data_IF_337387270224
#
_entry.id   IF_337387270224
#
_cell.length_a   1.000
_cell.length_b   1.000
_cell.length_c   1.000
_cell.angle_alpha   90.00
_cell.angle_beta   90.00
_cell.angle_gamma   90.00
#
_symmetry.space_group_name_H-M   'P 1'
#
loop_
_entity.id
_entity.type
_entity.pdbx_description
1 polymer ?
#
# COMPACT_ATOMS: atom_id res chain seq x y z
N UNK A 1 34.53 47.47 7.34
CA UNK A 1 34.14 46.20 6.38
C UNK A 1 33.21 45.20 6.65
N UNK A 2 32.21 45.03 5.79
CA UNK A 2 30.61 44.86 5.95
C UNK A 2 30.89 43.40 5.53
N UNK A 3 31.00 41.97 6.24
CA UNK A 3 30.34 41.02 6.08
C UNK A 3 28.65 40.97 6.00
N UNK A 4 28.65 40.48 4.69
CA UNK A 4 27.16 40.24 4.55
C UNK A 4 26.99 38.78 4.64
N UNK A 5 26.86 37.95 5.84
CA UNK A 5 26.53 36.47 6.22
C UNK A 5 25.30 36.06 5.05
N UNK A 6 24.95 35.48 4.11
CA UNK A 6 23.96 34.63 3.28
C UNK A 6 23.91 33.51 3.93
N UNK A 7 23.04 33.47 4.90
CA UNK A 7 22.41 32.78 4.90
C UNK A 7 21.38 32.14 4.45
N UNK A 8 21.71 30.70 3.55
CA UNK A 8 21.35 29.93 2.52
C UNK A 8 20.18 29.39 3.19
N UNK A 9 18.93 29.82 3.02
CA UNK A 9 17.70 28.73 3.80
C UNK A 9 17.56 27.69 2.55
N UNK A 10 18.23 26.82 2.61
CA UNK A 10 17.96 25.05 1.86
C UNK A 10 16.74 24.87 2.38
N UNK A 11 15.71 25.20 1.76
CA UNK A 11 14.31 24.45 1.94
C UNK A 11 14.23 22.70 1.05
N UNK A 12 14.84 22.44 2.55
CA UNK A 12 14.06 20.72 1.56
C UNK A 12 12.38 20.68 1.26
N UNK A 13 12.13 20.94 0.24
CA UNK A 13 11.06 20.30 -0.50
C UNK A 13 10.81 18.38 0.15
N UNK A 14 10.25 18.41 1.17
CA UNK A 14 9.60 17.35 1.25
C UNK A 14 8.19 17.18 0.36
N UNK A 15 8.43 16.51 -0.51
CA UNK A 15 7.77 16.21 -1.56
C UNK A 15 6.22 15.40 -0.57
N UNK A 16 5.59 16.36 -0.58
CA UNK A 16 4.32 15.74 0.23
C UNK A 16 3.41 14.66 -0.72
N UNK A 17 3.33 13.42 -0.45
CA UNK A 17 2.46 12.69 -1.46
C UNK A 17 1.59 12.75 -2.06
N UNK A 18 1.12 12.92 -3.07
CA UNK A 18 -0.06 13.59 -3.75
C UNK A 18 -1.53 13.27 -3.17
N UNK A 19 -1.54 11.64 -2.96
CA UNK A 19 -1.99 10.79 -1.65
C UNK A 19 -1.99 10.72 -0.50
N UNK A 20 -3.16 10.24 -0.20
CA UNK A 20 -3.75 9.75 1.20
C UNK A 20 -2.89 8.83 1.59
N UNK A 21 -1.97 8.40 2.49
CA UNK A 21 -1.88 7.04 2.93
C UNK A 21 -2.10 6.44 4.43
N UNK A 22 -2.14 5.49 4.41
CA UNK A 22 -2.30 5.16 5.83
C UNK A 22 -1.52 5.55 6.98
N UNK A 23 -1.97 5.77 7.78
CA UNK A 23 -0.83 6.42 9.00
C UNK A 23 -0.16 5.14 9.99
N UNK A 24 0.73 5.37 10.11
CA UNK A 24 1.43 4.96 11.30
C UNK A 24 2.30 5.71 12.00
N UNK A 25 2.32 4.32 13.75
CA UNK A 25 3.42 5.02 14.41
C UNK A 25 4.89 3.83 14.26
N UNK A 26 5.64 4.90 14.03
CA UNK A 26 7.14 4.01 13.90
C UNK A 26 7.63 3.18 14.84
N UNK A 27 8.01 2.19 15.15
CA UNK A 27 8.12 1.30 16.75
C UNK A 27 9.58 1.73 16.70
N UNK A 28 10.15 1.15 15.49
CA UNK A 28 11.58 1.30 15.63
C UNK A 28 12.24 1.01 14.29
N UNK A 29 13.42 1.04 14.20
CA UNK A 29 13.71 1.15 12.63
C UNK A 29 15.32 0.26 13.24
N UNK A 30 15.78 -1.01 12.30
CA UNK A 30 17.08 -1.70 12.46
C UNK A 30 17.31 -1.66 11.04
N UNK A 31 18.74 -1.07 11.34
CA UNK A 31 19.19 -0.89 9.83
C UNK A 31 18.57 -0.12 8.86
N UNK A 32 18.09 -0.98 7.35
CA UNK A 32 16.92 -0.38 6.80
C UNK A 32 15.73 -1.11 6.77
N UNK A 33 15.26 -1.68 7.92
CA UNK A 33 13.95 -2.41 7.88
C UNK A 33 13.37 -1.27 9.28
N UNK A 34 11.90 -1.05 8.91
CA UNK A 34 11.22 -0.28 10.01
C UNK A 34 9.95 -1.39 10.58
N UNK A 35 9.96 -1.38 12.00
CA UNK A 35 8.60 -1.78 12.21
C UNK A 35 7.77 -1.20 12.12
N UNK A 36 6.73 -1.04 11.57
CA UNK A 36 5.48 0.10 11.52
C UNK A 36 4.30 -0.97 12.74
N UNK A 37 3.54 -0.12 13.16
CA UNK A 37 2.14 -0.29 13.59
C UNK A 37 1.17 0.75 12.92
N UNK A 38 0.43 0.12 12.58
CA UNK A 38 -1.02 0.13 11.86
C UNK A 38 -2.15 0.28 12.68
N UNK A 39 -2.83 1.10 12.22
CA UNK A 39 -4.47 0.85 12.37
C UNK A 39 -5.27 -0.28 11.83
N UNK A 40 -6.38 -0.25 11.68
CA UNK A 40 -7.78 -1.09 10.67
C UNK A 40 -8.20 -0.19 10.10
N UNK A 41 -7.93 -0.39 8.72
CA UNK A 41 -8.66 0.31 7.44
C UNK A 41 -9.38 -0.62 6.66
N UNK A 42 -10.74 0.05 5.90
CA UNK A 42 -11.09 -0.78 5.14
C UNK A 42 -10.79 -0.21 3.74
N UNK A 43 -10.74 -1.52 3.26
CA UNK A 43 -10.23 -1.68 1.73
C UNK A 43 -11.09 -2.20 0.53
N UNK A 44 -11.17 -1.86 -0.79
CA UNK A 44 -11.74 -2.25 -1.64
C UNK A 44 -10.95 -3.19 -2.17
N UNK A 45 -11.08 -4.53 -2.24
CA UNK A 45 -10.00 -5.45 -2.65
C UNK A 45 -10.83 -6.36 -4.11
N UNK A 46 -9.44 -6.35 -5.23
CA UNK A 46 -10.29 -7.29 -6.31
C UNK A 46 -9.34 -8.60 -6.11
N UNK A 47 -9.51 -9.52 -6.81
CA UNK A 47 -9.04 -10.84 -6.62
C UNK A 47 -8.91 -11.92 -7.92
N UNK A 48 -7.86 -12.59 -7.92
CA UNK A 48 -7.58 -12.86 -9.05
C UNK A 48 -6.91 -14.60 -8.89
N UNK A 49 -7.18 -15.69 -9.60
CA UNK A 49 -6.84 -16.67 -9.47
C UNK A 49 -5.44 -16.75 -9.58
N UNK A 50 -4.50 -17.86 -8.60
CA UNK A 50 -3.06 -17.86 -9.36
C UNK A 50 -3.13 -18.51 -10.56
N UNK A 51 -3.83 -19.04 -11.02
CA UNK A 51 -3.93 -19.69 -12.73
C UNK A 51 -3.64 -19.24 -13.60
N UNK A 52 -3.75 -17.68 -13.32
CA UNK A 52 -3.52 -16.37 -14.57
C UNK A 52 -2.06 -15.72 -14.05
N UNK A 53 -1.53 -14.81 -14.86
CA UNK A 53 -0.29 -13.91 -14.75
C UNK A 53 -0.75 -13.46 -13.30
N UNK A 54 0.84 -12.80 -12.54
CA UNK A 54 0.94 -11.79 -11.74
C UNK A 54 -0.45 -10.82 -11.85
N UNK A 55 -0.29 -10.23 -10.48
CA UNK A 55 -1.31 -8.94 -10.41
C UNK A 55 -0.82 -7.87 -12.01
N UNK A 56 -2.02 -7.47 -12.59
CA UNK A 56 -1.66 -6.90 -13.75
C UNK A 56 -2.51 -5.19 -13.71
N UNK A 57 -2.30 -4.80 -14.98
CA UNK A 57 -3.19 -3.09 -14.60
C UNK A 57 -4.50 -3.40 -15.32
N UNK A 58 -5.14 -4.92 -15.48
CA UNK A 58 -6.69 -4.90 -15.23
C UNK A 58 -7.29 -5.17 -13.65
N UNK A 59 -6.49 -5.40 -12.55
CA UNK A 59 -6.92 -5.55 -11.37
C UNK A 59 -6.75 -3.69 -11.12
N UNK A 60 -5.93 -3.58 -10.99
CA UNK A 60 -5.89 -1.83 -11.09
C UNK A 60 -6.94 -1.14 -12.00
N UNK A 61 -7.51 -1.64 -13.29
CA UNK A 61 -8.13 -0.95 -13.81
C UNK A 61 -9.51 -0.69 -12.99
N UNK A 62 -10.02 -2.30 -12.32
CA UNK A 62 -11.18 -2.72 -11.94
C UNK A 62 -11.60 -1.90 -10.62
N UNK A 63 -10.60 -1.65 -9.72
CA UNK A 63 -10.55 -0.57 -8.99
C UNK A 63 -10.69 0.87 -8.79
N UNK A 64 -9.73 1.42 -10.23
CA UNK A 64 -9.57 2.29 -10.29
C UNK A 64 -11.09 3.25 -10.77
N UNK A 65 -11.70 2.23 -12.12
CA UNK A 65 -13.10 2.62 -12.49
C UNK A 65 -14.39 2.68 -11.51
N UNK A 66 -14.17 1.72 -10.22
CA UNK A 66 -15.12 2.00 -9.10
C UNK A 66 -14.67 3.13 -8.49
N UNK A 67 -13.37 3.61 -8.07
CA UNK A 67 -13.41 4.93 -7.32
C UNK A 67 -13.31 6.18 -8.23
N UNK A 68 -13.57 5.98 -9.75
CA UNK A 68 -13.41 7.09 -10.62
C UNK A 68 -15.14 7.23 -11.10
N UNK A 69 -16.37 7.06 -10.20
CA UNK A 69 -17.86 7.12 -10.32
C UNK A 69 -18.34 5.86 -10.99
N UNK A 70 -17.57 4.71 -11.26
CA UNK A 70 -18.24 3.40 -11.86
C UNK A 70 -19.07 2.55 -10.71
N UNK A 71 -19.76 3.27 -9.79
CA UNK A 71 -20.53 2.64 -8.59
C UNK A 71 -22.08 3.48 -8.88
N UNK A 72 -22.91 2.40 -7.64
CA UNK A 72 -24.53 3.15 -7.73
C UNK A 72 -24.63 4.14 -7.77
N UNK A 73 -23.80 5.21 -7.26
CA UNK A 73 -23.96 6.67 -6.43
C UNK A 73 -23.35 7.73 -7.91
N UNK A 74 -22.52 6.81 -9.19
CA UNK A 74 -21.34 7.80 -9.55
C UNK A 74 -20.69 8.89 -8.94
N UNK A 75 -20.30 8.75 -7.56
CA UNK A 75 -19.47 8.99 -6.85
C UNK A 75 -17.85 8.91 -7.05
N UNK A 76 -17.23 10.14 -7.31
CA UNK A 76 -15.70 9.79 -7.50
C UNK A 76 -15.63 9.73 -5.52
N UNK A 77 -14.75 9.01 -5.75
CA UNK A 77 -13.58 8.51 -4.26
C UNK A 77 -12.09 8.92 -4.68
N UNK A 78 -11.63 9.81 -3.88
CA UNK A 78 -10.16 9.98 -3.34
C UNK A 78 -9.36 8.83 -3.78
N UNK A 79 -8.50 9.11 -4.83
CA UNK A 79 -7.62 8.07 -4.77
C UNK A 79 -6.41 8.26 -3.47
N UNK A 80 -6.16 6.85 -2.96
CA UNK A 80 -4.80 6.60 -1.76
C UNK A 80 -3.23 6.05 -2.13
N UNK A 81 -2.76 6.15 -1.32
CA UNK A 81 -1.69 5.28 -1.83
C UNK A 81 -1.32 5.15 -0.58
N UNK A 82 -0.52 3.75 -0.59
CA UNK A 82 0.18 2.76 -1.74
C UNK A 82 -1.01 1.98 -2.32
N UNK A 83 -0.50 1.78 -3.83
CA UNK A 83 -1.71 0.48 -4.39
C UNK A 83 -1.00 -0.81 -3.67
N UNK A 84 -1.64 -1.89 -3.02
CA UNK A 84 -1.02 -3.00 -2.47
C UNK A 84 -1.09 -4.32 -2.99
N UNK A 85 -0.49 -5.06 -3.38
CA UNK A 85 -0.59 -6.52 -3.78
C UNK A 85 0.06 -7.23 -3.05
N UNK A 86 -0.68 -8.30 -3.06
CA UNK A 86 -0.11 -9.63 -2.36
C UNK A 86 -0.48 -11.08 -2.71
N UNK A 87 0.08 -11.95 -2.92
CA UNK A 87 -0.44 -13.53 -2.84
C UNK A 87 -1.13 -14.12 -2.12
N UNK A 88 -1.94 -14.86 -2.05
CA UNK A 88 -1.82 -15.99 -1.07
C UNK A 88 -2.08 -17.31 -1.51
N UNK A 89 -3.02 -18.29 -1.09
CA UNK A 89 -2.76 -19.49 -1.65
C UNK A 89 -3.23 -19.88 -2.36
N UNK A 90 -4.25 -19.07 -2.81
CA UNK A 90 -5.02 -19.51 -4.00
C UNK A 90 -5.22 -17.97 -5.20
N UNK A 91 -4.64 -17.29 -4.63
CA UNK A 91 -5.14 -16.02 -5.29
C UNK A 91 -4.32 -14.88 -5.13
N UNK A 92 -4.50 -13.86 -5.88
CA UNK A 92 -3.64 -12.52 -6.14
C UNK A 92 -4.90 -11.97 -5.53
N UNK A 93 -4.18 -11.01 -4.87
CA UNK A 93 -5.02 -9.63 -4.20
C UNK A 93 -4.84 -8.20 -4.73
N UNK A 94 -5.63 -7.21 -4.99
CA UNK A 94 -5.06 -5.94 -5.14
C UNK A 94 -5.76 -4.93 -4.14
N UNK A 95 -5.47 -4.48 -3.28
CA UNK A 95 -6.36 -3.29 -2.52
C UNK A 95 -6.02 -1.80 -2.57
N UNK A 96 -7.05 -1.22 -2.64
CA UNK A 96 -7.16 0.52 -2.24
C UNK A 96 -7.77 0.78 -0.87
N UNK A 97 -7.12 1.49 -0.61
CA UNK A 97 -7.94 1.89 1.17
C UNK A 97 -8.29 3.06 1.27
N UNK A 98 -9.56 2.62 1.49
CA UNK A 98 -11.03 4.21 1.57
C UNK A 98 -10.79 4.87 2.66
N UNK A 99 -9.84 5.10 2.96
CA UNK A 99 -9.33 6.00 4.05
C UNK A 99 -10.23 7.40 4.45
N UNK A 100 -11.30 7.68 3.66
CA UNK A 100 -12.68 8.71 4.01
C UNK A 100 -13.24 7.88 4.36
N UNK A 101 -13.68 6.50 4.71
CA UNK A 101 -14.69 5.88 4.88
C UNK A 101 -14.33 5.42 6.47
N UNK A 102 -15.41 5.16 7.38
CA UNK A 102 -15.26 4.86 8.43
C UNK A 102 -16.31 3.37 8.80
N UNK A 103 -16.80 2.94 7.48
CA UNK A 103 -17.66 2.07 7.60
C UNK A 103 -17.65 1.30 6.21
N UNK A 104 -17.82 -0.04 5.76
CA UNK A 104 -18.11 -0.76 4.51
C UNK A 104 -19.41 -0.06 3.86
N UNK A 105 -20.15 0.20 4.62
CA UNK A 105 -21.63 0.95 4.64
C UNK A 105 -21.97 2.28 4.10
N UNK A 106 -20.49 3.28 4.14
CA UNK A 106 -20.70 4.31 3.90
C UNK A 106 -20.25 4.31 2.08
N UNK A 107 -19.67 3.12 1.67
CA UNK A 107 -19.16 2.91 0.56
C UNK A 107 -20.33 2.74 -0.29
N UNK A 108 -20.26 3.46 -1.92
CA UNK A 108 -21.20 2.91 -2.52
C UNK A 108 -20.82 1.46 -3.62
N UNK A 109 -22.06 0.45 -3.64
CA UNK A 109 -21.79 -0.51 -4.52
C UNK A 109 -21.06 -0.60 -5.64
N UNK A 110 -20.40 -1.61 -5.99
CA UNK A 110 -19.95 -1.87 -7.41
C UNK A 110 -20.43 -1.62 -8.47
N UNK A 111 -20.84 -1.40 -9.89
CA UNK A 111 -21.59 -1.21 -10.88
C UNK A 111 -21.20 -2.57 -11.48
N UNK A 112 -21.49 -3.85 -11.25
CA UNK A 112 -20.54 -4.71 -11.98
C UNK A 112 -19.10 -5.22 -12.32
N UNK A 113 -18.40 -4.54 -11.05
CA UNK A 113 -17.06 -4.90 -10.97
C UNK A 113 -17.02 -6.21 -10.08
N UNK A 114 -15.96 -7.05 -9.95
CA UNK A 114 -15.49 -8.32 -8.79
C UNK A 114 -14.58 -7.11 -7.81
N UNK A 115 -15.51 -6.50 -7.19
CA UNK A 115 -14.71 -5.74 -5.99
C UNK A 115 -15.50 -5.90 -4.59
N UNK A 116 -14.73 -6.25 -3.54
CA UNK A 116 -15.34 -6.56 -2.30
C UNK A 116 -14.92 -5.42 -1.38
N UNK A 117 -15.64 -5.08 -0.34
CA UNK A 117 -14.69 -4.09 1.08
C UNK A 117 -14.47 -5.56 2.08
N UNK A 118 -13.83 -4.58 2.55
CA UNK A 118 -13.59 -5.34 4.26
C UNK A 118 -12.67 -4.52 5.13
N UNK A 119 -12.67 -4.92 6.15
CA UNK A 119 -11.81 -4.13 7.19
C UNK A 119 -10.49 -4.92 7.26
N UNK A 120 -9.28 -4.17 7.19
CA UNK A 120 -7.78 -4.69 7.08
C UNK A 120 -7.18 -4.31 8.00
N UNK A 121 -6.85 -5.16 8.85
CA UNK A 121 -5.88 -4.93 10.18
C UNK A 121 -4.51 -5.37 10.17
N UNK A 122 -3.91 -4.16 9.40
CA UNK A 122 -2.37 -4.33 9.22
C UNK A 122 -1.44 -4.85 10.13
N UNK A 123 -2.10 -4.24 11.50
CA UNK A 123 -1.26 -4.56 12.74
C UNK A 123 0.33 -3.80 12.74
N UNK A 124 1.18 -4.71 13.21
CA UNK A 124 2.21 -4.68 13.34
C UNK A 124 3.19 -5.02 12.42
N UNK A 125 3.46 -4.50 11.58
CA UNK A 125 4.42 -5.24 10.25
C UNK A 125 6.10 -4.65 10.53
N UNK A 126 6.83 -5.26 9.77
CA UNK A 126 8.32 -5.17 9.30
C UNK A 126 8.11 -4.64 8.15
N UNK A 127 8.97 -3.24 7.60
CA UNK A 127 8.41 -2.84 6.16
C UNK A 127 10.06 -2.57 5.44
N UNK A 128 10.11 -2.92 4.76
CA UNK A 128 11.75 -2.38 3.95
C UNK A 128 11.45 -1.52 2.42
N UNK A 129 11.78 -0.27 2.37
CA UNK A 129 11.55 0.36 0.99
C UNK A 129 12.69 0.16 0.12
N UNK A 130 12.24 -0.06 -0.65
CA UNK A 130 13.23 0.18 -1.99
C UNK A 130 12.92 0.91 -3.35
N UNK A 131 13.84 1.23 -3.79
CA UNK A 131 13.50 1.94 -5.32
C UNK A 131 13.79 1.96 -6.39
N UNK A 132 13.87 2.03 -7.97
CA UNK A 132 13.62 1.89 -9.12
C UNK A 132 13.10 0.73 -9.44
N UNK A 133 12.93 0.38 -10.96
CA UNK A 133 12.19 -0.85 -11.31
C UNK A 133 11.63 -1.94 -10.08
N UNK A 134 10.35 -2.58 -10.45
CA UNK A 134 10.14 -3.76 -9.87
C UNK A 134 10.09 -4.70 -9.77
N UNK A 135 10.81 -5.25 -10.59
CA UNK A 135 11.13 -6.67 -10.87
C UNK A 135 10.39 -7.80 -9.86
N UNK A 136 10.07 -8.77 -10.19
CA UNK A 136 9.73 -10.20 -9.35
C UNK A 136 11.11 -10.78 -8.86
N UNK A 137 12.17 -10.74 -9.26
CA UNK A 137 13.30 -10.94 -8.83
C UNK A 137 13.99 -10.02 -7.21
N UNK A 138 13.57 -8.66 -7.46
CA UNK A 138 14.01 -8.33 -6.69
C UNK A 138 12.64 -7.81 -5.54
N UNK A 139 11.60 -8.16 -5.61
CA UNK A 139 10.32 -8.15 -4.82
C UNK A 139 11.24 -9.65 -4.32
N UNK A 140 11.47 -10.74 -4.58
CA UNK A 140 11.81 -11.66 -4.12
C UNK A 140 12.85 -11.85 -3.16
N UNK A 141 14.02 -10.76 -3.72
CA UNK A 141 15.35 -10.71 -2.66
C UNK A 141 14.90 -9.69 -1.72
N UNK A 142 13.69 -8.88 -1.87
CA UNK A 142 13.37 -7.81 -0.15
C UNK A 142 12.29 -8.61 0.83
N UNK A 143 11.83 -9.67 -0.12
CA UNK A 143 11.02 -10.78 0.60
C UNK A 143 11.83 -11.56 1.79
N UNK A 144 12.96 -12.21 1.25
CA UNK A 144 13.66 -12.90 1.72
C UNK A 144 14.53 -12.45 2.44
N UNK A 145 14.53 -10.99 2.43
CA UNK A 145 15.24 -10.83 3.38
C UNK A 145 14.68 -9.90 4.97
N UNK A 146 13.27 -9.81 4.57
CA UNK A 146 12.13 -9.80 5.97
C UNK A 146 12.00 -11.03 6.23
N UNK A 147 12.25 -11.92 5.52
CA UNK A 147 11.81 -13.32 6.09
C UNK A 147 13.08 -13.32 7.17
N UNK A 148 14.04 -12.96 6.99
CA UNK A 148 15.59 -13.73 7.63
C UNK A 148 15.36 -12.79 8.43
N UNK A 149 14.73 -11.08 8.61
CA UNK A 149 14.88 -10.74 9.70
C UNK A 149 13.77 -11.13 10.92
N UNK A 150 12.82 -11.46 10.16
CA UNK A 150 11.72 -11.78 11.49
C UNK A 150 11.94 -13.00 12.13
N UNK A 151 13.05 -13.95 11.03
CA UNK A 151 13.34 -15.40 11.74
C UNK A 151 14.61 -14.64 13.06
N UNK A 152 15.60 -13.94 12.73
CA UNK A 152 16.50 -13.48 13.05
C UNK A 152 16.02 -12.63 14.93
N UNK A 153 14.98 -12.21 14.51
CA UNK A 153 14.77 -11.03 15.77
C UNK A 153 13.57 -12.34 16.19
N UNK A 154 13.14 -12.90 16.42
CA UNK A 154 12.14 -13.42 17.03
C UNK A 154 10.82 -13.34 16.74
N UNK A 155 10.63 -12.63 16.01
CA UNK A 155 9.02 -12.48 15.64
C UNK A 155 8.83 -13.78 14.72
N UNK A 156 7.01 -13.83 14.78
CA UNK A 156 6.14 -14.79 14.31
C UNK A 156 5.63 -14.17 12.85
N UNK A 157 5.63 -14.36 11.78
CA UNK A 157 4.72 -13.86 10.34
C UNK A 157 3.51 -14.51 10.38
N UNK A 158 2.69 -13.54 10.89
CA UNK A 158 1.40 -14.36 10.37
C UNK A 158 0.21 -13.96 9.15
N UNK A 159 0.73 -13.02 8.16
CA UNK A 159 0.32 -12.53 7.27
C UNK A 159 1.57 -12.89 5.99
N UNK A 160 0.46 -13.12 4.69
CA UNK A 160 1.44 -12.94 3.43
C UNK A 160 2.57 -11.68 3.59
N UNK A 161 3.27 -11.71 2.53
CA UNK A 161 3.88 -10.44 2.02
C UNK A 161 3.13 -9.44 1.32
N UNK A 162 3.58 -8.97 1.58
CA UNK A 162 2.60 -7.59 0.83
C UNK A 162 3.71 -6.32 0.16
N UNK A 163 3.23 -6.25 -1.31
CA UNK A 163 3.57 -5.06 -2.50
C UNK A 163 3.09 -3.77 -2.22
N UNK A 164 3.84 -2.47 -1.75
CA UNK A 164 3.29 -1.37 -1.63
C UNK A 164 3.63 -1.23 -2.74
N UNK A 165 2.99 -0.31 -3.71
CA UNK A 165 3.41 0.71 -4.79
C UNK A 165 3.22 1.90 -4.24
N UNK A 166 3.93 2.97 -4.47
CA UNK A 166 3.34 4.24 -4.02
C UNK A 166 3.45 5.40 -5.57
N UNK A 167 4.44 5.03 -6.30
CA UNK A 167 4.61 5.51 -7.87
C UNK A 167 2.90 5.13 -8.97
N UNK A 168 2.49 6.35 -9.88
CA UNK A 168 1.87 5.58 -10.68
C UNK A 168 1.83 4.30 -11.35
N UNK A 169 1.12 3.47 -11.85
CA UNK A 169 1.45 2.32 -12.28
C UNK A 169 1.82 2.72 -14.24
#
# INVERSE_FOLDING_TARGET
>A
MNFIVLILFMTTLLSESQYKEPEFVLLKTIDNIEIREYNEYIVAKTTKPLSTSSPDNNMFRTLASYIFGKNEKQKNIPMTAPVTTFKNDTSYDMIFYMLDSNSVDDLPKPSGQNITFEKFNLGKCAVISFSWFTSDWKIKKYEKKLKKFIENNGYTQTSHFMVNRYDSP
#
